data_IF_231784580408
#
_entry.id   IF_231784580408
#
_cell.length_a   1.000
_cell.length_b   1.000
_cell.length_c   1.000
_cell.angle_alpha   90.00
_cell.angle_beta   90.00
_cell.angle_gamma   90.00
#
_symmetry.space_group_name_H-M   'P 1'
#
loop_
_entity.id
_entity.type
_entity.pdbx_description
1 polymer ?
#
# COMPACT_ATOMS: atom_id res chain seq x y z
N UNK A 1 -7.15 -7.40 7.44
CA UNK A 1 -6.68 -6.51 6.10
C UNK A 1 -6.85 -6.62 4.63
N UNK A 2 -6.07 -8.09 4.31
CA UNK A 2 -6.26 -8.68 2.82
C UNK A 2 -7.33 -8.65 2.20
N UNK A 3 -8.33 -8.78 2.56
CA UNK A 3 -9.75 -9.29 2.12
C UNK A 3 -10.43 -7.80 2.45
N UNK A 4 -10.47 -7.30 3.13
CA UNK A 4 -10.85 -6.06 2.85
C UNK A 4 -10.35 -4.99 1.69
N UNK A 5 -8.95 -4.88 1.70
CA UNK A 5 -7.91 -4.69 0.60
C UNK A 5 -8.72 -4.79 -0.95
N UNK A 6 -8.58 -6.11 -0.86
CA UNK A 6 -9.21 -6.75 -1.95
C UNK A 6 -10.69 -6.26 -2.93
N UNK A 7 -11.43 -6.67 -1.79
CA UNK A 7 -12.98 -6.19 -2.36
C UNK A 7 -13.36 -4.63 -2.72
N UNK A 8 -12.68 -4.18 -1.97
CA UNK A 8 -13.23 -2.56 -2.24
C UNK A 8 -12.25 -1.72 -3.57
N UNK A 9 -11.03 -1.61 -2.79
CA UNK A 9 -9.93 -1.77 -4.45
C UNK A 9 -9.94 -2.06 -5.59
N UNK A 10 -10.72 -3.85 -5.79
CA UNK A 10 -11.13 -3.99 -7.64
C UNK A 10 -12.53 -4.22 -7.35
N UNK A 11 -13.14 -3.29 -6.22
CA UNK A 11 -14.55 -3.15 -6.33
C UNK A 11 -14.67 -1.74 -7.16
N UNK A 12 -14.06 -0.89 -6.94
CA UNK A 12 -13.70 0.63 -7.00
C UNK A 12 -13.04 0.43 -8.90
N UNK A 13 -12.33 -0.14 -9.08
CA UNK A 13 -11.36 -0.33 -10.50
C UNK A 13 -12.58 -0.81 -11.36
N UNK A 14 -13.37 -1.70 -10.79
CA UNK A 14 -14.32 -2.29 -11.50
C UNK A 14 -15.89 -1.63 -12.20
N UNK A 15 -15.82 -0.99 -10.63
CA UNK A 15 -17.31 0.54 -11.09
C UNK A 15 -16.78 1.22 -12.39
N UNK A 16 -15.34 1.96 -11.71
CA UNK A 16 -14.85 2.80 -12.64
C UNK A 16 -14.44 2.05 -14.00
N UNK A 17 -14.42 1.15 -14.42
CA UNK A 17 -14.10 0.84 -15.65
C UNK A 17 -15.86 0.61 -16.16
N UNK A 18 -16.43 0.33 -15.40
CA UNK A 18 -18.10 0.09 -15.69
C UNK A 18 -18.85 1.68 -16.28
N UNK A 19 -18.41 2.63 -15.24
CA UNK A 19 -18.94 3.65 -15.71
C UNK A 19 -18.58 4.07 -17.07
N UNK A 20 -16.89 3.91 -17.42
CA UNK A 20 -16.47 4.54 -18.38
C UNK A 20 -17.27 4.04 -19.97
N UNK A 21 -17.33 2.83 -19.74
CA UNK A 21 -17.90 1.96 -20.51
C UNK A 21 -18.79 2.36 -21.27
N UNK A 22 -19.79 2.32 -20.54
CA UNK A 22 -21.42 2.98 -20.27
C UNK A 22 -21.53 4.93 -20.86
N UNK A 23 -20.13 5.42 -21.03
CA UNK A 23 -20.04 6.99 -21.18
C UNK A 23 -20.29 7.82 -20.44
N UNK A 24 -20.36 7.17 -18.85
CA UNK A 24 -20.80 8.23 -17.91
C UNK A 24 -19.63 8.37 -16.73
N UNK A 25 -18.90 9.06 -17.26
CA UNK A 25 -17.46 9.28 -16.46
C UNK A 25 -17.59 10.03 -15.15
N UNK A 26 -18.50 10.69 -15.23
CA UNK A 26 -18.80 11.64 -14.30
C UNK A 26 -19.46 10.92 -12.86
N UNK A 27 -19.96 9.55 -12.96
CA UNK A 27 -20.46 8.61 -12.11
C UNK A 27 -19.15 7.93 -11.57
N UNK A 28 -17.94 8.12 -11.99
CA UNK A 28 -16.70 7.47 -11.53
C UNK A 28 -16.76 7.65 -9.96
N UNK A 29 -15.96 6.69 -8.66
CA UNK A 29 -15.90 7.04 -7.72
C UNK A 29 -14.32 7.54 -7.70
N UNK A 30 -14.01 9.03 -7.47
CA UNK A 30 -12.83 9.02 -7.25
C UNK A 30 -12.44 10.36 -5.80
N UNK A 31 -11.51 9.05 -5.26
CA UNK A 31 -11.43 9.17 -3.49
C UNK A 31 -10.10 10.11 -3.85
N UNK A 32 -10.17 11.26 -3.25
CA UNK A 32 -8.48 12.49 -3.12
C UNK A 32 -8.21 11.61 -2.37
N UNK A 33 -6.46 11.57 -2.45
CA UNK A 33 -5.40 11.15 -1.47
C UNK A 33 -4.94 12.07 -0.22
N UNK A 34 -6.25 12.73 0.54
CA UNK A 34 -6.40 14.18 0.82
C UNK A 34 -4.93 14.07 2.23
N UNK A 35 -4.70 12.82 2.72
CA UNK A 35 -3.75 12.91 3.92
C UNK A 35 -2.52 12.96 3.34
N UNK A 36 -2.30 12.48 1.99
CA UNK A 36 -0.94 11.96 0.88
C UNK A 36 -1.22 13.67 0.64
N UNK A 37 -1.92 14.63 0.49
CA UNK A 37 -1.86 15.99 -0.12
C UNK A 37 -1.24 16.91 0.76
N UNK A 38 -2.15 16.41 2.18
CA UNK A 38 -1.75 16.82 3.06
C UNK A 38 -0.04 16.70 3.66
N UNK A 39 0.70 15.92 3.60
CA UNK A 39 1.77 15.75 3.84
C UNK A 39 2.74 16.54 2.86
N UNK A 40 2.34 16.44 1.47
CA UNK A 40 3.01 17.16 0.55
C UNK A 40 3.05 18.57 0.71
N UNK A 41 1.87 19.26 1.61
CA UNK A 41 1.79 20.52 2.09
C UNK A 41 2.45 21.16 3.60
N UNK A 42 2.44 19.95 4.21
CA UNK A 42 3.28 20.21 5.53
C UNK A 42 4.59 20.69 5.14
N UNK A 43 5.09 19.75 4.33
CA UNK A 43 6.41 19.58 3.44
C UNK A 43 6.40 21.16 2.83
N UNK A 44 5.60 22.04 2.72
CA UNK A 44 5.44 23.33 1.36
C UNK A 44 5.60 23.55 0.20
N UNK A 45 4.54 22.10 -0.34
CA UNK A 45 4.05 22.20 -1.31
C UNK A 45 2.30 22.98 -1.56
N UNK A 46 2.94 24.36 -2.35
CA UNK A 46 1.84 25.54 -1.94
C UNK A 46 0.61 24.60 -3.01
N UNK A 47 0.41 23.98 -3.95
CA UNK A 47 -0.48 23.43 -4.82
C UNK A 47 -2.06 22.79 -4.44
N UNK A 48 -2.03 22.30 -3.26
CA UNK A 48 -3.16 21.70 -2.86
C UNK A 48 -4.09 22.81 -1.47
N UNK A 49 -3.23 24.25 -1.33
CA UNK A 49 -3.65 24.91 -0.14
C UNK A 49 -4.14 24.81 0.85
N UNK A 50 -3.24 23.57 2.07
CA UNK A 50 -3.95 23.66 3.48
C UNK A 50 -3.03 24.62 4.55
N UNK A 51 -2.50 25.57 3.61
CA UNK A 51 -1.72 26.25 4.38
C UNK A 51 -1.31 25.71 6.18
N UNK A 52 -0.03 25.05 5.61
CA UNK A 52 0.01 24.00 7.36
C UNK A 52 1.41 23.94 7.45
N UNK A 53 2.31 24.07 9.02
CA UNK A 53 3.36 24.06 8.42
C UNK A 53 4.55 24.52 7.49
N UNK A 54 5.14 23.58 6.73
CA UNK A 54 6.27 25.06 5.70
C UNK A 54 5.64 25.43 4.59
N UNK A 55 4.63 25.25 4.43
CA UNK A 55 3.54 25.80 3.32
C UNK A 55 2.85 27.08 3.70
N UNK A 56 2.70 27.63 5.29
CA UNK A 56 2.22 28.20 6.05
C UNK A 56 3.78 29.39 6.22
N UNK A 57 3.54 30.29 5.65
CA UNK A 57 4.68 31.85 6.08
C UNK A 57 4.67 31.95 7.69
N UNK A 58 3.26 31.64 8.01
CA UNK A 58 3.34 32.38 9.30
C UNK A 58 3.70 30.98 10.63
N UNK A 59 4.28 30.02 9.93
CA UNK A 59 3.76 29.02 10.90
C UNK A 59 5.57 28.81 11.32
N UNK A 60 5.71 28.63 12.96
CA UNK A 60 6.74 28.35 13.51
C UNK A 60 8.05 27.76 13.08
N UNK A 61 7.30 26.82 11.96
CA UNK A 61 8.13 25.53 11.18
C UNK A 61 8.68 26.14 9.77
N UNK A 62 8.39 27.52 9.70
CA UNK A 62 9.11 27.79 8.14
C UNK A 62 9.49 28.46 8.63
N UNK A 63 9.81 29.53 9.76
CA UNK A 63 10.49 30.95 10.07
C UNK A 63 11.67 30.12 10.86
N UNK A 64 11.66 29.13 11.73
CA UNK A 64 13.13 28.64 12.02
C UNK A 64 13.75 28.34 10.85
N UNK A 65 13.55 27.40 9.75
CA UNK A 65 14.11 26.79 8.60
C UNK A 65 14.56 27.83 7.78
N UNK A 66 14.12 29.28 7.93
CA UNK A 66 14.07 30.49 6.47
C UNK A 66 15.39 31.11 5.95
N UNK A 67 16.33 30.92 6.86
CA UNK A 67 17.61 31.63 6.76
C UNK A 67 18.90 30.31 6.24
N UNK A 68 18.34 29.04 6.14
CA UNK A 68 19.50 27.57 6.12
C UNK A 68 19.06 26.76 4.63
N UNK A 69 17.99 26.08 5.18
CA UNK A 69 17.91 25.40 4.02
C UNK A 69 16.73 25.22 3.23
N UNK A 70 15.37 26.12 3.55
CA UNK A 70 14.18 26.19 3.19
C UNK A 70 13.78 26.67 2.27
N UNK A 71 14.47 28.37 1.32
CA UNK A 71 14.13 28.40 0.41
C UNK A 71 14.47 27.50 -0.80
N UNK A 72 16.06 27.12 -0.56
CA UNK A 72 16.00 26.24 -1.76
C UNK A 72 15.32 25.03 -1.57
N UNK A 73 14.98 24.48 -1.00
CA UNK A 73 13.73 23.26 -0.49
C UNK A 73 12.22 23.68 -1.02
N UNK A 74 11.92 24.91 -0.60
CA UNK A 74 10.58 25.51 -1.24
C UNK A 74 10.55 25.85 -2.55
N UNK A 75 11.39 26.19 -3.45
CA UNK A 75 11.87 26.00 -4.42
C UNK A 75 12.07 24.79 -5.11
N UNK A 76 12.54 23.84 -4.82
CA UNK A 76 12.49 22.33 -4.85
C UNK A 76 11.81 21.54 -5.59
N UNK A 77 10.10 22.12 -4.34
CA UNK A 77 9.27 20.63 -4.24
C UNK A 77 8.18 21.94 -4.28
N UNK A 78 8.27 23.08 -5.24
CA UNK A 78 7.28 23.78 -6.26
C UNK A 78 7.34 24.01 -7.41
N UNK A 79 8.51 23.13 -7.63
CA UNK A 79 9.37 22.94 -9.32
C UNK A 79 8.29 21.79 -9.66
N UNK A 80 7.55 21.51 -10.67
CA UNK A 80 6.65 20.73 -11.77
C UNK A 80 7.96 20.00 -12.15
N UNK A 81 8.89 20.16 -12.64
CA UNK A 81 9.85 19.87 -13.66
C UNK A 81 10.80 19.00 -13.31
N UNK A 82 10.63 18.97 -11.68
CA UNK A 82 11.32 17.57 -11.00
C UNK A 82 10.22 16.47 -10.63
N UNK A 83 11.05 15.48 -9.78
CA UNK A 83 10.02 14.63 -9.68
C UNK A 83 9.95 14.41 -7.86
N UNK A 84 10.28 15.42 -7.28
CA UNK A 84 10.07 15.80 -5.59
C UNK A 84 8.58 15.89 -5.42
N UNK A 85 8.20 15.13 -4.89
CA UNK A 85 7.06 15.35 -4.20
C UNK A 85 6.01 15.66 -5.71
N UNK A 86 5.56 14.55 -6.74
CA UNK A 86 4.82 14.66 -8.03
C UNK A 86 3.32 15.10 -7.25
N UNK A 87 2.79 15.50 -8.20
CA UNK A 87 1.35 16.21 -7.45
C UNK A 87 0.84 14.64 -7.72
N UNK A 88 -0.59 14.29 -6.81
CA UNK A 88 -0.93 13.15 -6.59
C UNK A 88 -2.79 13.53 -6.55
N UNK A 89 -3.06 12.52 -7.15
CA UNK A 89 -4.67 12.78 -7.46
C UNK A 89 -5.38 10.94 -6.84
N UNK A 90 -6.46 10.89 -7.62
CA UNK A 90 -7.62 9.64 -7.48
C UNK A 90 -6.87 8.12 -7.55
N UNK A 91 -5.85 8.77 -9.18
CA UNK A 91 -5.26 7.23 -9.47
C UNK A 91 -4.61 6.84 -8.36
N UNK A 92 -3.79 7.56 -7.78
CA UNK A 92 -2.58 7.96 -6.98
C UNK A 92 -2.79 6.78 -5.73
N UNK A 93 -4.75 7.53 -5.42
CA UNK A 93 -4.89 6.78 -4.11
C UNK A 93 -5.73 5.34 -4.74
N UNK A 94 -5.82 4.49 -5.44
CA UNK A 94 -6.31 3.68 -6.07
C UNK A 94 -4.84 2.54 -5.92
N UNK A 95 -4.13 3.04 -6.62
CA UNK A 95 -2.88 2.33 -6.72
C UNK A 95 -1.98 2.05 -5.90
N UNK A 96 -2.44 3.12 -4.88
CA UNK A 96 -1.36 3.22 -3.16
C UNK A 96 -2.38 1.90 -2.40
N UNK A 97 -3.46 1.90 -2.65
CA UNK A 97 -4.52 0.52 -1.84
C UNK A 97 -4.11 -0.39 -2.28
N UNK A 98 -3.95 -0.97 -3.89
CA UNK A 98 -3.48 -1.90 -4.65
C UNK A 98 -2.09 -2.47 -3.73
N UNK A 99 -1.01 -1.36 -3.55
CA UNK A 99 0.63 -1.62 -3.03
C UNK A 99 0.06 -2.58 -1.84
N UNK A 100 -1.29 -1.74 -0.88
CA UNK A 100 -1.09 -1.67 -0.13
C UNK A 100 -1.78 -3.31 0.07
N UNK A 101 -2.42 -3.78 -0.56
CA UNK A 101 -3.28 -5.35 -0.92
C UNK A 101 -1.79 -6.46 -0.89
N UNK A 102 -1.03 -5.89 -1.36
CA UNK A 102 0.22 -6.68 -2.62
C UNK A 102 0.47 -7.02 -1.08
N UNK A 103 1.04 -5.81 0.02
CA UNK A 103 2.15 -5.87 1.09
C UNK A 103 1.33 -6.76 2.17
N UNK A 104 0.01 -6.62 2.57
CA UNK A 104 -0.28 -7.58 3.09
C UNK A 104 -0.35 -8.77 3.02
N UNK A 105 -1.03 -8.83 1.60
CA UNK A 105 -0.83 -10.16 1.40
C UNK A 105 0.05 -11.42 1.39
N UNK A 106 0.93 -10.79 0.72
CA UNK A 106 2.00 -11.46 0.65
C UNK A 106 3.00 -11.24 2.28
N UNK A 107 2.61 -10.30 3.08
CA UNK A 107 2.92 -10.49 4.24
C UNK A 107 2.25 -11.52 5.75
N UNK A 108 0.63 -11.72 5.05
CA UNK A 108 0.10 -12.78 5.64
C UNK A 108 0.55 -14.10 5.48
N UNK A 109 0.81 -14.24 4.15
CA UNK A 109 1.43 -15.64 3.34
C UNK A 109 2.77 -16.18 4.15
N UNK A 110 3.85 -14.96 4.16
CA UNK A 110 4.49 -15.48 4.94
C UNK A 110 4.55 -15.78 6.53
N UNK A 111 3.86 -14.68 7.18
CA UNK A 111 3.62 -14.76 8.77
C UNK A 111 2.97 -16.17 9.01
N UNK A 112 2.03 -16.01 8.20
CA UNK A 112 1.49 -17.53 8.32
C UNK A 112 1.81 -19.11 8.28
N UNK A 113 3.71 -18.76 7.38
CA UNK A 113 4.18 -20.09 6.81
C UNK A 113 4.81 -20.16 8.33
N UNK A 114 5.55 -18.78 8.68
CA UNK A 114 6.70 -19.04 9.59
C UNK A 114 6.00 -19.31 10.79
N UNK A 115 4.65 -19.35 11.59
CA UNK A 115 3.94 -19.73 12.76
C UNK A 115 3.66 -20.65 12.51
N UNK A 116 3.11 -21.43 11.22
CA UNK A 116 2.89 -22.77 11.06
C UNK A 116 3.51 -23.80 10.74
N UNK A 117 5.11 -23.08 10.90
CA UNK A 117 6.18 -23.97 10.15
C UNK A 117 6.39 -24.92 11.60
N UNK A 118 6.12 -25.07 13.05
CA UNK A 118 6.12 -26.32 13.68
C UNK A 118 5.37 -26.93 13.95
N UNK A 119 3.68 -26.44 13.26
CA UNK A 119 2.75 -27.62 13.59
C UNK A 119 1.92 -26.92 13.21
N UNK A 120 0.42 -27.38 12.69
CA UNK A 120 -0.71 -26.58 12.91
C UNK A 120 -1.48 -28.07 13.12
N UNK A 121 -2.95 -27.36 12.96
CA UNK A 121 -4.20 -28.39 13.31
C UNK A 121 -4.62 -29.93 12.53
N UNK A 122 -4.09 -29.23 11.15
CA UNK A 122 -3.66 -30.43 10.18
C UNK A 122 -2.75 -31.60 10.45
N UNK A 123 -1.04 -31.30 10.66
CA UNK A 123 -0.19 -31.63 10.58
C UNK A 123 0.37 -31.36 11.94
N UNK A 124 -0.03 -31.59 13.22
CA UNK A 124 0.80 -30.77 14.48
C UNK A 124 2.49 -31.32 14.57
N UNK A 125 3.02 -32.51 13.98
CA UNK A 125 4.10 -32.91 13.84
C UNK A 125 5.18 -32.27 13.26
N UNK A 126 4.62 -31.25 12.04
CA UNK A 126 5.44 -30.53 11.14
C UNK A 126 7.19 -30.30 11.14
N UNK A 127 7.31 -29.82 12.70
CA UNK A 127 8.71 -29.88 12.97
C UNK A 127 9.52 -30.69 12.46
N UNK A 128 8.87 -32.15 12.93
CA UNK A 128 10.12 -32.86 12.53
C UNK A 128 10.47 -33.36 10.83
N UNK A 129 9.66 -32.62 9.95
CA UNK A 129 10.08 -32.86 8.15
C UNK A 129 10.48 -31.75 8.24
N UNK A 130 11.28 -30.70 8.73
CA UNK A 130 12.17 -29.93 8.39
C UNK A 130 11.32 -28.98 7.54
N UNK A 131 12.20 -28.03 7.00
CA UNK A 131 11.57 -26.66 6.29
C UNK A 131 10.90 -26.56 4.69
N UNK A 132 11.47 -28.02 4.07
CA UNK A 132 10.95 -28.02 2.71
C UNK A 132 11.02 -29.53 2.56
N UNK A 133 9.79 -30.21 2.54
CA UNK A 133 8.94 -31.29 2.27
C UNK A 133 7.69 -31.30 0.99
N UNK A 134 7.81 -32.25 0.36
CA UNK A 134 6.15 -32.03 -0.60
C UNK A 134 4.99 -31.97 0.12
N UNK A 135 4.65 -32.47 0.84
CA UNK A 135 3.44 -33.24 1.90
C UNK A 135 3.65 -34.32 2.82
N UNK A 136 2.15 -34.50 3.49
CA UNK A 136 2.24 -35.15 4.57
C UNK A 136 1.04 -36.56 3.99
N UNK A 137 1.06 -36.69 2.97
CA UNK A 137 0.56 -37.61 2.10
C UNK A 137 -0.80 -37.31 1.58
N UNK A 138 -1.76 -37.85 1.05
CA UNK A 138 -3.60 -37.92 0.46
C UNK A 138 -4.32 -37.56 1.37
N UNK A 139 -4.03 -38.40 2.80
CA UNK A 139 -4.70 -38.35 4.33
C UNK A 139 -5.38 -36.89 4.60
N UNK A 140 -6.68 -37.48 5.51
CA UNK A 140 -6.83 -36.00 6.14
C UNK A 140 -7.52 -35.11 4.78
N UNK A 141 -8.08 -35.45 4.01
CA UNK A 141 -8.23 -34.48 2.64
C UNK A 141 -7.63 -33.83 1.79
N UNK A 142 -6.11 -34.06 2.32
CA UNK A 142 -5.14 -33.89 0.87
C UNK A 142 -3.86 -32.67 2.25
N UNK A 143 -3.08 -32.98 1.89
CA UNK A 143 -1.73 -32.23 2.57
C UNK A 143 -0.76 -31.55 1.70
N UNK A 144 -1.41 -31.20 -0.16
CA UNK A 144 -0.31 -30.58 -0.63
C UNK A 144 -0.04 -28.97 0.01
N UNK A 145 1.26 -28.39 -0.95
CA UNK A 145 1.92 -27.21 -0.08
C UNK A 145 1.72 -26.48 1.51
N UNK A 146 2.15 -27.48 2.03
CA UNK A 146 1.85 -27.57 3.74
C UNK A 146 3.09 -26.96 4.44
N UNK A 147 3.87 -27.12 3.78
CA UNK A 147 5.42 -26.76 4.60
C UNK A 147 5.53 -25.47 4.71
N UNK A 148 6.61 -25.16 5.17
CA UNK A 148 6.89 -23.54 5.28
C UNK A 148 7.49 -22.81 4.00
N UNK A 149 8.51 -23.90 3.81
CA UNK A 149 8.99 -23.56 2.22
C UNK A 149 7.85 -23.47 1.13
N UNK A 150 6.71 -24.32 0.98
CA UNK A 150 5.41 -23.79 -0.16
C UNK A 150 5.18 -22.39 0.59
N UNK A 151 5.24 -22.12 1.50
CA UNK A 151 4.56 -20.42 1.62
C UNK A 151 5.28 -19.43 1.47
N UNK A 152 6.32 -19.71 1.74
CA UNK A 152 7.40 -18.87 0.75
C UNK A 152 7.43 -19.00 -0.69
N UNK A 153 7.19 -20.15 -1.62
CA UNK A 153 6.83 -20.09 -2.88
C UNK A 153 5.80 -19.59 -3.22
N UNK A 154 4.87 -19.76 -2.30
CA UNK A 154 3.19 -18.52 -2.88
C UNK A 154 3.27 -17.28 -2.62
N UNK A 155 4.49 -16.87 -1.67
CA UNK A 155 4.94 -15.51 -1.21
C UNK A 155 5.13 -14.86 -2.63
N UNK A 156 5.76 -15.78 -3.31
CA UNK A 156 7.10 -14.88 -4.47
C UNK A 156 6.26 -14.64 -5.84
#
# INVERSE_FOLDING_TARGET
ASLFLGFHTLGLYVHNDVMLAFGTPEKQILIEPVFAQWIQSAHGKALYGFDVLLSSADSPAFNAGQTLWLPGWLDAINNNSNSLFLTIGPGDFLVHHAIALGLHTTTLILVKGALDARGSKLMPDKKEFGYSFPCDGPGRGGTCDISAWDAFYLAV
#
